data_IF_602198383649
#
_entry.id   IF_602198383649
#
_cell.length_a   1.000
_cell.length_b   1.000
_cell.length_c   1.000
_cell.angle_alpha   90.00
_cell.angle_beta   90.00
_cell.angle_gamma   90.00
#
_symmetry.space_group_name_H-M   'P 1'
#
loop_
_entity.id
_entity.type
_entity.pdbx_description
1 polymer ?
#
# COMPACT_ATOMS: atom_id res chain seq x y z
N UNK A 1 -70.15 31.50 11.34
CA UNK A 1 -68.46 31.67 11.71
C UNK A 1 -68.02 30.45 11.65
N UNK A 2 -68.30 29.62 11.45
CA UNK A 2 -67.96 27.90 12.39
C UNK A 2 -66.94 27.22 10.88
N UNK A 3 -66.82 28.03 9.57
CA UNK A 3 -66.21 27.55 8.37
C UNK A 3 -65.36 27.85 8.06
N UNK A 4 -64.84 29.04 8.42
CA UNK A 4 -63.40 29.48 8.50
C UNK A 4 -62.55 28.50 9.90
N UNK A 5 -62.63 28.25 10.49
CA UNK A 5 -62.05 27.41 11.91
C UNK A 5 -61.63 25.91 11.42
N UNK A 6 -63.00 25.18 10.69
CA UNK A 6 -62.49 24.06 10.23
C UNK A 6 -61.49 24.00 9.35
N UNK A 7 -61.53 25.06 8.02
CA UNK A 7 -60.35 25.30 7.12
C UNK A 7 -58.91 25.01 7.80
N UNK A 8 -58.57 25.84 8.84
CA UNK A 8 -57.63 26.75 9.21
C UNK A 8 -56.84 25.02 9.97
N UNK A 9 -57.71 24.44 10.67
CA UNK A 9 -57.66 22.64 11.51
C UNK A 9 -56.63 21.87 10.74
N UNK A 10 -57.65 21.50 9.39
CA UNK A 10 -57.16 20.79 8.50
C UNK A 10 -56.13 21.21 7.39
N UNK A 11 -55.60 22.54 7.65
CA UNK A 11 -54.73 22.69 6.95
C UNK A 11 -52.96 22.71 7.98
N UNK A 12 -53.50 22.96 9.09
CA UNK A 12 -52.66 22.73 10.87
C UNK A 12 -52.34 21.17 10.09
N UNK A 13 -53.04 20.11 10.40
CA UNK A 13 -52.96 18.82 10.13
C UNK A 13 -52.14 17.81 8.52
N UNK A 14 -52.41 19.03 7.98
CA UNK A 14 -52.04 18.70 6.61
C UNK A 14 -50.16 19.00 6.38
N UNK A 15 -50.06 20.17 7.20
CA UNK A 15 -49.05 20.95 7.18
C UNK A 15 -48.15 19.87 8.26
N UNK A 16 -48.33 19.50 9.29
CA UNK A 16 -47.99 18.60 10.31
C UNK A 16 -47.73 17.13 9.82
N UNK A 17 -48.58 16.29 9.05
CA UNK A 17 -48.83 15.62 8.48
C UNK A 17 -47.42 15.10 7.52
N UNK A 18 -47.52 16.27 6.96
CA UNK A 18 -46.37 16.35 5.75
C UNK A 18 -44.82 16.60 6.30
N UNK A 19 -45.04 17.29 7.39
CA UNK A 19 -43.57 17.33 7.85
C UNK A 19 -43.10 16.17 8.83
N UNK A 20 -43.96 15.23 9.18
CA UNK A 20 -43.90 13.93 9.76
C UNK A 20 -43.28 12.76 8.68
N UNK A 21 -43.90 12.81 7.40
CA UNK A 21 -43.68 12.03 6.79
C UNK A 21 -42.02 12.79 5.77
N UNK A 22 -41.94 13.78 5.21
CA UNK A 22 -40.97 14.15 5.59
C UNK A 22 -39.57 13.71 6.26
N UNK A 23 -39.68 14.16 7.86
CA UNK A 23 -38.49 13.32 8.44
C UNK A 23 -38.50 12.24 8.22
N UNK A 24 -39.49 10.92 8.19
CA UNK A 24 -39.82 9.51 8.15
C UNK A 24 -38.80 9.42 6.82
N UNK A 25 -38.79 9.94 5.81
CA UNK A 25 -38.41 9.63 4.63
C UNK A 25 -36.60 10.14 4.78
N UNK A 26 -36.20 11.18 5.35
CA UNK A 26 -34.75 12.15 5.39
C UNK A 26 -33.99 10.38 6.43
N UNK A 27 -34.76 10.30 7.49
CA UNK A 27 -34.22 9.26 8.13
C UNK A 27 -33.69 8.25 7.36
N UNK A 28 -34.65 7.53 6.75
CA UNK A 28 -34.65 6.25 5.53
C UNK A 28 -33.64 6.74 4.62
N UNK A 29 -33.59 7.95 4.21
CA UNK A 29 -32.32 8.18 3.33
C UNK A 29 -31.10 8.21 3.98
N UNK A 30 -30.97 8.37 5.14
CA UNK A 30 -29.79 8.64 5.70
C UNK A 30 -28.86 7.83 5.82
N UNK A 31 -29.86 6.60 6.22
CA UNK A 31 -29.36 4.94 6.50
C UNK A 31 -29.01 4.28 5.22
N UNK A 32 -29.43 4.71 4.68
CA UNK A 32 -29.49 3.85 2.64
C UNK A 32 -28.07 4.79 2.55
N UNK A 33 -27.80 6.00 3.14
CA UNK A 33 -26.43 6.25 2.69
C UNK A 33 -25.31 6.32 3.00
N UNK A 34 -25.28 5.75 4.62
CA UNK A 34 -24.19 5.71 5.31
C UNK A 34 -23.86 3.62 4.56
N UNK A 35 -24.96 3.20 3.96
CA UNK A 35 -24.70 1.38 3.61
C UNK A 35 -23.82 1.85 2.39
N UNK A 36 -24.01 3.20 1.69
CA UNK A 36 -23.48 3.16 0.44
C UNK A 36 -21.86 4.08 0.10
N UNK A 37 -22.25 4.64 1.71
CA UNK A 37 -20.84 4.80 1.75
C UNK A 37 -19.69 3.44 1.96
N UNK A 38 -19.47 3.04 1.34
CA UNK A 38 -18.29 2.05 1.69
C UNK A 38 -16.71 2.10 1.59
N UNK A 39 -16.40 2.31 3.46
CA UNK A 39 -15.06 2.65 3.55
C UNK A 39 -14.05 2.66 2.30
N UNK A 40 -13.81 3.13 1.49
CA UNK A 40 -12.57 3.25 1.24
C UNK A 40 -11.72 2.76 1.71
N UNK A 41 -10.83 1.79 1.95
CA UNK A 41 -9.72 1.42 2.68
C UNK A 41 -8.19 2.30 2.51
N UNK A 42 -8.42 3.40 3.49
CA UNK A 42 -7.43 4.09 3.27
C UNK A 42 -6.26 3.17 3.75
N UNK A 43 -5.24 2.81 2.91
CA UNK A 43 -4.24 2.06 3.13
C UNK A 43 -3.45 3.44 4.43
N UNK A 44 -2.67 2.25 5.00
CA UNK A 44 -2.05 2.81 6.25
C UNK A 44 -0.82 4.18 5.92
N UNK A 45 -1.05 4.94 5.05
CA UNK A 45 0.10 6.06 4.58
C UNK A 45 0.47 6.87 5.99
N UNK A 46 1.21 6.34 7.55
CA UNK A 46 1.62 6.66 8.61
C UNK A 46 3.10 6.93 8.52
N UNK A 47 2.96 8.23 7.98
CA UNK A 47 4.82 8.53 8.38
C UNK A 47 5.02 8.54 10.29
N UNK A 48 5.69 7.22 10.06
CA UNK A 48 6.29 6.70 11.70
C UNK A 48 7.75 7.74 11.82
N UNK A 49 8.30 8.11 12.54
CA UNK A 49 9.28 8.50 13.15
C UNK A 49 10.36 7.61 13.95
N UNK A 50 10.88 7.23 13.53
CA UNK A 50 11.74 6.01 14.11
C UNK A 50 13.26 6.43 14.59
N UNK A 51 13.74 6.30 15.77
CA UNK A 51 15.04 6.65 16.21
C UNK A 51 15.67 5.71 15.28
N UNK A 52 16.76 5.80 14.78
CA UNK A 52 17.95 5.40 14.67
C UNK A 52 19.26 5.40 15.45
N UNK A 53 20.00 4.61 14.78
CA UNK A 53 21.60 4.52 15.50
C UNK A 53 22.54 4.34 14.29
N UNK A 54 23.12 5.65 14.09
CA UNK A 54 24.08 5.46 13.34
C UNK A 54 25.64 4.88 13.92
N UNK A 55 26.40 4.08 13.32
CA UNK A 55 27.33 2.88 13.68
C UNK A 55 28.64 3.42 12.80
N UNK A 56 28.59 4.04 12.05
CA UNK A 56 29.91 3.80 10.87
C UNK A 56 30.09 2.78 10.46
N UNK A 57 28.46 1.91 9.99
CA UNK A 57 28.90 0.71 9.22
C UNK A 57 28.82 0.81 8.22
N UNK A 58 29.83 -0.11 7.73
CA UNK A 58 30.83 -0.26 6.39
C UNK A 58 29.99 -1.36 5.81
N UNK A 59 29.34 -0.88 4.76
CA UNK A 59 28.83 -2.10 3.26
C UNK A 59 30.26 -2.98 2.84
N UNK A 60 30.03 -4.20 2.90
CA UNK A 60 31.67 -4.73 2.06
C UNK A 60 30.71 -6.05 1.62
N UNK A 61 30.54 -6.24 -0.17
CA UNK A 61 30.32 -6.65 -1.24
C UNK A 61 31.54 -7.53 -1.87
N UNK A 62 31.81 -9.06 -1.99
CA UNK A 62 32.70 -9.10 -2.46
C UNK A 62 34.06 -9.04 -2.35
N UNK A 63 34.41 -8.84 -0.15
CA UNK A 63 35.53 -8.16 0.04
C UNK A 63 35.58 -6.91 -0.62
N UNK A 64 34.81 -6.38 -1.03
CA UNK A 64 35.35 -4.44 -1.50
C UNK A 64 34.37 -3.65 -0.50
N UNK A 65 34.70 -2.75 -0.21
CA UNK A 65 34.03 -1.66 0.53
C UNK A 65 33.06 -1.00 -0.30
N UNK A 66 32.29 -0.70 -0.44
CA UNK A 66 31.15 -0.33 -1.21
C UNK A 66 30.72 1.50 -0.86
N UNK A 67 31.23 2.24 -1.53
CA UNK A 67 30.67 3.50 -1.18
C UNK A 67 28.98 3.92 -1.00
N UNK A 68 28.29 3.94 0.55
CA UNK A 68 26.85 3.73 0.58
C UNK A 68 26.51 5.62 0.04
N UNK A 69 25.54 5.66 -0.73
CA UNK A 69 24.58 6.67 -0.58
C UNK A 69 24.17 7.39 1.01
N UNK A 70 23.59 6.55 1.62
CA UNK A 70 23.02 6.72 2.69
C UNK A 70 23.97 5.72 3.67
N UNK A 71 24.12 6.63 4.94
CA UNK A 71 24.69 4.94 5.82
C UNK A 71 23.84 3.82 6.24
N UNK A 72 24.26 2.88 6.45
CA UNK A 72 23.31 2.31 7.16
C UNK A 72 23.80 2.19 8.60
N UNK A 73 21.74 2.20 8.96
CA UNK A 73 21.57 2.05 10.45
C UNK A 73 21.16 1.23 11.06
N UNK A 74 21.05 1.08 12.51
CA UNK A 74 20.55 -0.14 13.82
C UNK A 74 19.16 0.63 13.62
N UNK A 75 18.31 -0.21 13.41
CA UNK A 75 16.63 -0.29 14.08
C UNK A 75 16.39 -1.38 14.58
N UNK A 76 15.67 -1.38 15.80
CA UNK A 76 15.35 -2.39 16.64
C UNK A 76 16.03 -3.61 16.41
N UNK A 77 17.76 -3.88 16.54
CA UNK A 77 18.47 -4.54 16.35
C UNK A 77 19.08 -5.04 14.96
N UNK A 78 17.90 -4.31 14.13
CA UNK A 78 18.42 -4.78 12.32
C UNK A 78 19.57 -3.55 11.91
N UNK A 79 20.24 -4.52 10.99
CA UNK A 79 21.15 -3.28 9.99
C UNK A 79 19.94 -3.05 8.47
N UNK A 80 19.82 -1.56 8.35
CA UNK A 80 19.41 -1.34 7.31
C UNK A 80 20.87 -0.62 6.62
N UNK A 81 20.33 -0.82 5.18
CA UNK A 81 21.69 -0.46 4.25
C UNK A 81 20.53 0.13 3.09
N UNK A 82 20.78 0.31 2.26
CA UNK A 82 20.34 1.44 0.98
C UNK A 82 20.23 0.47 -0.16
N UNK A 83 19.00 -0.14 -0.08
CA UNK A 83 18.81 -1.50 -1.12
C UNK A 83 19.77 -1.13 -2.58
N UNK A 84 19.29 0.39 -2.76
CA UNK A 84 20.18 0.44 -4.22
C UNK A 84 21.88 0.68 -4.28
N UNK A 85 22.17 0.88 -3.07
CA UNK A 85 23.52 0.44 -2.98
C UNK A 85 23.70 -0.99 -2.99
N UNK A 86 23.24 -1.60 -2.49
CA UNK A 86 23.52 -3.30 -2.44
C UNK A 86 23.17 -3.84 -3.65
N UNK A 87 22.35 -3.37 -4.37
CA UNK A 87 21.96 -3.56 -5.79
C UNK A 87 23.03 -3.79 -6.85
N UNK A 88 23.24 -2.17 -6.66
CA UNK A 88 24.49 -1.79 -7.58
C UNK A 88 25.97 -2.62 -7.29
N UNK A 89 26.05 -2.82 -6.03
CA UNK A 89 27.15 -3.22 -5.73
C UNK A 89 27.14 -4.88 -6.25
N UNK A 90 26.14 -5.43 -6.19
CA UNK A 90 25.82 -7.06 -6.54
C UNK A 90 25.40 -7.20 -8.29
N UNK A 91 25.28 -6.07 -8.99
CA UNK A 91 25.39 -6.04 -10.69
C UNK A 91 24.26 -6.43 -10.55
N UNK A 92 23.28 -5.95 -9.71
CA UNK A 92 21.67 -6.61 -9.94
C UNK A 92 20.36 -5.33 -10.58
N UNK A 93 20.00 -5.17 -12.02
CA UNK A 93 19.30 -3.93 -12.41
C UNK A 93 18.24 -3.65 -11.29
N UNK A 94 18.38 -2.83 -10.89
CA UNK A 94 16.94 -2.02 -10.51
C UNK A 94 15.88 -1.47 -10.96
N UNK A 95 14.50 -1.44 -10.85
CA UNK A 95 13.53 -1.23 -11.81
C UNK A 95 12.64 -0.81 -10.42
N UNK A 96 12.21 0.27 -10.42
CA UNK A 96 11.78 1.36 -9.24
C UNK A 96 10.48 1.70 -10.20
N UNK A 97 9.26 1.11 -9.77
CA UNK A 97 8.02 1.76 -10.68
C UNK A 97 7.69 2.93 -9.46
N UNK A 98 7.27 3.99 -9.94
CA UNK A 98 6.98 5.26 -8.91
C UNK A 98 5.09 4.73 -8.56
N UNK A 99 4.85 3.74 -9.65
CA UNK A 99 3.20 3.98 -9.01
C UNK A 99 2.62 2.91 -8.23
N UNK A 100 3.99 1.69 -7.88
CA UNK A 100 3.98 0.64 -6.71
C UNK A 100 5.04 0.44 -5.93
N UNK A 101 5.05 0.97 -4.79
CA UNK A 101 5.72 0.92 -4.26
C UNK A 101 6.22 -0.54 -3.69
N UNK A 102 7.59 -0.54 -4.90
CA UNK A 102 8.25 -1.95 -5.17
C UNK A 102 9.90 -2.08 -5.51
N UNK A 103 10.63 -2.10 -5.05
CA UNK A 103 11.74 -2.20 -5.70
C UNK A 103 11.72 -4.15 -6.36
N UNK A 104 11.88 -3.71 -7.55
CA UNK A 104 12.09 -5.17 -8.21
C UNK A 104 13.69 -5.27 -8.19
N UNK A 105 14.00 -6.60 -7.72
CA UNK A 105 15.36 -6.94 -8.52
C UNK A 105 15.51 -8.71 -9.47
N UNK A 106 15.82 -8.21 -10.41
CA UNK A 106 16.50 -9.45 -10.95
C UNK A 106 17.56 -10.03 -11.68
N UNK A 107 18.30 -10.75 -11.42
CA UNK A 107 19.31 -11.42 -12.29
C UNK A 107 18.94 -12.03 -13.31
N UNK A 108 19.98 -11.46 -14.31
CA UNK A 108 19.92 -11.88 -15.72
C UNK A 108 20.78 -12.84 -15.50
N UNK A 109 20.06 -14.13 -14.91
CA UNK A 109 20.65 -15.48 -15.47
C UNK A 109 19.28 -16.65 -16.01
N UNK A 110 19.27 -16.00 -17.41
CA UNK A 110 18.68 -17.13 -18.51
C UNK A 110 19.81 -17.62 -18.80
N UNK A 111 20.09 -18.75 -18.62
CA UNK A 111 20.67 -20.21 -19.00
C UNK A 111 21.65 -20.09 -17.86
N UNK A 112 22.39 -21.66 -17.64
CA UNK A 112 23.27 -22.50 -18.25
C UNK A 112 22.04 -23.79 -18.93
N UNK A 113 22.65 -24.59 -19.08
CA UNK A 113 22.20 -26.08 -19.35
C UNK A 113 21.43 -25.99 -21.19
N UNK A 114 22.10 -25.49 -21.98
CA UNK A 114 22.15 -26.63 -22.90
C UNK A 114 22.34 -28.01 -22.31
N UNK A 115 21.62 -28.79 -22.43
CA UNK A 115 21.66 -30.25 -22.04
C UNK A 115 22.33 -30.88 -22.44
N UNK A 116 23.93 -30.69 -22.54
CA UNK A 116 24.60 -31.63 -23.19
C UNK A 116 24.92 -32.92 -22.50
N UNK A 117 23.74 -33.12 -23.31
CA UNK A 117 23.36 -34.84 -22.68
C UNK A 117 23.92 -36.42 -23.69
N UNK A 118 25.12 -35.74 -24.69
CA UNK A 118 25.72 -36.68 -25.35
C UNK A 118 27.29 -36.87 -25.32
N UNK A 119 28.06 -37.49 -24.53
CA UNK A 119 29.15 -37.72 -24.20
C UNK A 119 29.20 -39.13 -23.33
N UNK A 120 29.00 -41.04 -23.34
CA UNK A 120 29.53 -41.48 -22.94
C UNK A 120 31.28 -41.64 -23.34
N UNK A 121 32.35 -40.90 -22.72
CA UNK A 121 34.14 -41.54 -22.83
C UNK A 121 33.82 -42.62 -22.92
N UNK A 122 34.90 -43.56 -23.78
CA UNK A 122 35.34 -44.40 -23.94
C UNK A 122 35.51 -45.59 -23.03
N UNK A 123 35.49 -47.33 -23.07
CA UNK A 123 36.06 -47.93 -21.76
C UNK A 123 37.32 -47.94 -21.96
N UNK A 124 38.13 -48.00 -20.65
CA UNK A 124 39.49 -48.62 -20.64
C UNK A 124 39.51 -50.45 -20.45
N UNK A 125 40.22 -50.35 -21.32
CA UNK A 125 41.13 -51.42 -21.21
C UNK A 125 40.67 -53.43 -20.47
#
# INVERSE_FOLDING_TARGET
>A
MRKKETAKLNLIEKEFFSFKKWADFLAGFLEAAVLLAGTPGLAKSLTQKVTARFANIQLVVNDQVVKTSAEPFIYNGNVYAPVATVANALGIKQKRDNRTPAVRCSTSTASPLSADSTRPHPLPG
#
